data_IF_903570460383
#
_entry.id   IF_903570460383
#
_cell.length_a   1.000
_cell.length_b   1.000
_cell.length_c   1.000
_cell.angle_alpha   90.00
_cell.angle_beta   90.00
_cell.angle_gamma   90.00
#
_symmetry.space_group_name_H-M   'P 1'
#
loop_
_entity.id
_entity.type
_entity.pdbx_description
1 polymer ?
#
# COMPACT_ATOMS: atom_id res chain seq x y z
N UNK A 1 22.94 -1.22 -37.12
CA UNK A 1 22.20 0.55 -36.31
C UNK A 1 20.77 0.07 -36.09
N UNK A 2 19.80 -0.41 -36.93
CA UNK A 2 18.27 -0.88 -36.90
C UNK A 2 17.99 -1.37 -35.81
N UNK A 3 18.67 -2.49 -35.38
CA UNK A 3 18.70 -3.29 -34.10
C UNK A 3 18.43 -2.83 -32.81
N UNK A 4 19.29 -1.95 -32.79
CA UNK A 4 19.74 -1.32 -31.13
C UNK A 4 19.37 -0.66 -31.11
N UNK A 5 18.74 0.35 -31.74
CA UNK A 5 17.21 1.41 -31.91
C UNK A 5 16.39 0.85 -31.54
N UNK A 6 15.81 -0.32 -31.70
CA UNK A 6 14.67 -1.35 -31.75
C UNK A 6 14.83 -1.54 -30.33
N UNK A 7 15.94 -2.25 -29.61
CA UNK A 7 15.83 -2.46 -28.36
C UNK A 7 15.94 -1.26 -27.43
N UNK A 8 16.78 -0.75 -27.98
CA UNK A 8 16.56 1.23 -27.17
C UNK A 8 14.94 1.63 -26.89
N UNK A 9 14.28 1.29 -28.18
CA UNK A 9 12.82 2.01 -27.74
C UNK A 9 11.98 0.86 -26.88
N UNK A 10 12.19 -0.34 -27.29
CA UNK A 10 11.66 -1.50 -26.47
C UNK A 10 12.14 -0.85 -24.67
N UNK A 11 13.16 -1.10 -24.63
CA UNK A 11 13.51 -0.68 -23.11
C UNK A 11 13.26 0.96 -22.47
N UNK A 12 12.82 1.85 -23.60
CA UNK A 12 12.65 3.14 -22.62
C UNK A 12 10.64 3.24 -23.04
N UNK A 13 9.74 2.10 -23.31
CA UNK A 13 8.92 1.48 -23.09
C UNK A 13 8.22 0.82 -21.94
N UNK A 14 9.37 -0.29 -21.84
CA UNK A 14 9.31 -0.72 -20.88
C UNK A 14 9.76 0.11 -19.35
N UNK A 15 10.72 0.61 -19.60
CA UNK A 15 11.09 1.41 -18.32
C UNK A 15 10.11 2.86 -18.36
N UNK A 16 9.11 3.46 -19.06
CA UNK A 16 7.95 4.28 -19.31
C UNK A 16 7.18 3.74 -18.27
N UNK A 17 6.49 1.76 -18.68
CA UNK A 17 5.57 1.47 -18.26
C UNK A 17 5.69 0.93 -16.71
N UNK A 18 6.99 0.86 -16.54
CA UNK A 18 7.32 0.45 -14.70
C UNK A 18 7.46 1.98 -14.07
N UNK A 19 7.80 3.13 -15.01
CA UNK A 19 7.49 4.59 -14.04
C UNK A 19 5.99 4.90 -13.43
N UNK A 20 5.14 4.36 -14.54
CA UNK A 20 3.87 4.76 -14.61
C UNK A 20 2.88 3.83 -13.34
N UNK A 21 2.98 2.15 -13.98
CA UNK A 21 3.53 1.65 -12.60
C UNK A 21 3.67 1.67 -11.26
N UNK A 22 4.80 2.53 -11.02
CA UNK A 22 5.00 3.12 -9.84
C UNK A 22 4.17 4.22 -9.16
N UNK A 23 4.05 5.00 -10.38
CA UNK A 23 3.41 6.28 -9.77
C UNK A 23 1.98 6.45 -9.46
N UNK A 24 1.71 5.06 -10.15
CA UNK A 24 -0.25 4.53 -9.93
C UNK A 24 0.07 4.38 -8.46
N UNK A 25 1.22 3.44 -8.06
CA UNK A 25 1.07 2.65 -6.38
C UNK A 25 0.98 3.72 -5.84
N UNK A 26 1.93 4.55 -5.92
CA UNK A 26 2.03 5.75 -4.87
C UNK A 26 0.94 6.43 -4.89
N UNK A 27 0.48 6.93 -5.48
CA UNK A 27 -0.99 7.71 -5.55
C UNK A 27 -2.10 6.78 -5.08
N UNK A 28 -2.06 6.36 -5.08
CA UNK A 28 -2.95 5.01 -4.92
C UNK A 28 -2.85 4.15 -3.01
N UNK A 29 -1.92 4.72 -2.91
CA UNK A 29 -1.20 4.23 -1.44
C UNK A 29 -2.26 4.11 -0.39
N UNK A 30 -2.78 5.53 -0.61
CA UNK A 30 -3.88 5.55 0.65
C UNK A 30 -5.00 5.11 0.55
N UNK A 31 -5.46 4.49 -0.98
CA UNK A 31 -6.32 3.57 -1.12
C UNK A 31 -6.13 2.01 -0.80
N UNK A 32 -5.07 1.87 -0.33
CA UNK A 32 -4.37 0.34 0.22
C UNK A 32 -5.27 -0.01 1.60
N UNK A 33 -5.97 -1.06 1.50
CA UNK A 33 -6.69 -1.07 3.07
C UNK A 33 -5.07 -1.75 3.68
N UNK A 34 -5.14 -1.25 5.15
CA UNK A 34 -3.97 -1.83 5.87
C UNK A 34 -2.61 -1.19 5.77
N UNK A 35 -2.64 -0.05 5.30
CA UNK A 35 -1.29 1.05 5.07
C UNK A 35 -0.40 0.69 6.46
N UNK A 36 0.70 -0.01 6.24
CA UNK A 36 1.60 -0.10 7.53
C UNK A 36 1.25 -1.29 8.64
N UNK A 37 0.09 -1.76 8.42
CA UNK A 37 -0.26 -3.49 9.42
C UNK A 37 0.35 -4.08 9.67
N UNK A 38 0.97 -4.30 10.95
CA UNK A 38 1.86 -5.36 11.66
C UNK A 38 1.33 -5.75 12.83
N UNK A 39 1.80 -7.24 12.91
CA UNK A 39 2.25 -7.49 14.81
C UNK A 39 3.32 -6.32 15.44
N UNK A 40 2.78 -6.23 16.59
CA UNK A 40 4.05 -5.60 17.82
C UNK A 40 3.78 -6.32 18.62
N UNK A 41 2.91 -7.58 19.04
CA UNK A 41 2.83 -8.50 19.88
C UNK A 41 2.40 -9.57 19.28
N UNK A 42 2.71 -10.58 18.75
CA UNK A 42 1.81 -11.50 18.24
C UNK A 42 0.29 -12.28 18.67
N UNK A 43 -0.51 -11.97 18.12
CA UNK A 43 -1.96 -11.95 18.28
C UNK A 43 -2.25 -11.36 19.12
N UNK A 44 -1.83 -10.47 19.67
CA UNK A 44 -2.42 -9.35 20.76
C UNK A 44 -2.29 -7.66 20.57
N UNK A 45 -1.25 -7.46 20.08
CA UNK A 45 -1.05 -5.85 19.66
C UNK A 45 -0.62 -5.58 18.27
N UNK A 46 -1.25 -4.78 17.20
CA UNK A 46 -1.42 -4.62 15.99
C UNK A 46 -0.91 -3.00 15.75
N UNK A 47 -0.03 -2.52 14.40
CA UNK A 47 0.21 -1.29 14.30
C UNK A 47 -0.28 -1.72 13.09
N UNK A 48 -0.84 -0.32 12.94
CA UNK A 48 -1.39 0.24 11.18
C UNK A 48 -1.59 1.68 10.63
N UNK A 49 -0.95 2.54 9.81
CA UNK A 49 -1.58 3.38 9.62
C UNK A 49 -2.97 3.86 9.30
N UNK A 50 -3.09 4.89 9.29
CA UNK A 50 -5.03 5.09 9.17
C UNK A 50 -5.96 4.34 8.63
N UNK A 51 -6.48 3.80 9.61
CA UNK A 51 -8.05 2.49 9.16
C UNK A 51 -8.90 3.26 8.68
N UNK A 52 -9.22 2.60 7.38
CA UNK A 52 -10.78 3.60 7.04
C UNK A 52 -11.79 2.97 7.54
N UNK A 53 -13.38 3.76 7.98
CA UNK A 53 -14.06 3.14 8.20
C UNK A 53 -14.55 1.95 7.69
N UNK A 54 -14.67 1.27 6.34
CA UNK A 54 -14.63 -0.11 5.39
C UNK A 54 -14.13 -1.10 5.76
N UNK A 55 -12.69 -0.72 6.43
CA UNK A 55 -11.54 -1.92 6.64
C UNK A 55 -11.88 -1.87 7.97
N UNK A 56 -12.63 -1.58 8.78
CA UNK A 56 -13.22 -1.92 10.68
C UNK A 56 -13.52 -3.40 10.38
N UNK A 57 -14.82 -3.80 10.00
CA UNK A 57 -15.02 -4.91 10.11
C UNK A 57 -14.30 -6.01 9.91
N UNK A 58 -13.35 -6.11 8.45
CA UNK A 58 -12.32 -6.91 8.18
C UNK A 58 -11.50 -6.95 9.38
N UNK A 59 -10.77 -6.02 9.81
CA UNK A 59 -9.88 -5.97 10.89
C UNK A 59 -10.30 -6.80 12.16
N UNK A 60 -11.56 -6.59 12.67
CA UNK A 60 -12.83 -7.43 13.89
C UNK A 60 -12.41 -8.76 13.58
N UNK A 61 -13.10 -9.57 12.31
CA UNK A 61 -13.04 -10.09 11.52
C UNK A 61 -11.93 -11.53 11.72
N UNK A 62 -10.96 -10.74 10.85
CA UNK A 62 -9.33 -11.21 10.71
C UNK A 62 -8.86 -11.70 12.16
N UNK A 63 -8.66 -10.45 12.30
CA UNK A 63 -7.15 -10.43 13.88
C UNK A 63 -8.18 -10.39 15.22
N UNK A 64 -9.33 -10.75 15.33
CA UNK A 64 -9.49 -10.10 16.59
C UNK A 64 -10.43 -8.64 17.38
N UNK A 65 -9.79 -8.12 16.55
CA UNK A 65 -9.06 -6.53 17.09
C UNK A 65 -10.87 -5.84 17.74
N UNK A 66 -11.00 -5.75 18.94
CA UNK A 66 -12.25 -5.44 19.65
C UNK A 66 -11.96 -3.85 19.95
N UNK A 67 -10.37 -3.52 20.14
CA UNK A 67 -10.64 -1.86 20.34
C UNK A 67 -9.33 -1.63 19.60
N UNK A 68 -9.77 -0.17 19.23
CA UNK A 68 -8.62 0.54 18.34
C UNK A 68 -7.82 1.96 19.06
N UNK A 69 -7.20 2.13 19.08
CA UNK A 69 -6.23 3.19 19.89
C UNK A 69 -5.83 4.28 18.66
N UNK A 70 -6.54 5.23 18.74
CA UNK A 70 -5.96 5.91 17.40
C UNK A 70 -5.25 7.14 18.11
N UNK A 71 -4.42 7.30 17.97
CA UNK A 71 -3.12 8.38 18.00
C UNK A 71 -2.77 9.52 17.47
N UNK A 72 -3.55 9.76 16.19
CA UNK A 72 -3.94 10.81 15.72
C UNK A 72 -4.43 11.98 16.74
N UNK A 73 -3.57 13.22 16.53
CA UNK A 73 -3.98 14.41 17.06
C UNK A 73 -5.22 15.16 16.32
N UNK A 74 -5.90 16.11 17.79
CA UNK A 74 -6.71 16.87 16.29
C UNK A 74 -5.73 17.80 15.75
N UNK A 75 -5.61 17.95 14.88
CA UNK A 75 -4.76 19.04 13.81
C UNK A 75 -6.11 20.38 13.85
#
# INVERSE_FOLDING_TARGET
MKVKRRILLLAAGLAALLAVGYFLDLALQHRRPFVNFGEVVPGKIYRSGQVRPRDLESISRRYGVKTIICLRGKE
#
